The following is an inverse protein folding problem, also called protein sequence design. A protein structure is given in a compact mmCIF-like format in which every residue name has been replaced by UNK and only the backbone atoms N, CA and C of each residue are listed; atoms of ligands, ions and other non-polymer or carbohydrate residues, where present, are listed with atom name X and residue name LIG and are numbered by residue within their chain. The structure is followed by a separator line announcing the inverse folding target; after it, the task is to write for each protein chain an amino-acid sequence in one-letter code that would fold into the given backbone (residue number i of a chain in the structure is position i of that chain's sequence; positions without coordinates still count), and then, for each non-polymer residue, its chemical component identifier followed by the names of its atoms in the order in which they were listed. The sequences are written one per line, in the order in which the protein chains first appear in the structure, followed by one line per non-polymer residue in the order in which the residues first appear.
data_IF_584133655553
#
_entry.id   IF_584133655553
#
_cell.length_a   1.000
_cell.length_b   1.000
_cell.length_c   1.000
_cell.angle_alpha   90.00
_cell.angle_beta   90.00
_cell.angle_gamma   90.00
#
_symmetry.space_group_name_H-M   'P 1'
#
loop_
_entity.id
_entity.type
_entity.pdbx_description
1 polymer ?
#
# COMPACT_ATOMS: atom_id res chain seq x y z
N UNK A 1 10.69 -6.32 8.23
CA UNK A 1 9.93 -7.10 7.21
C UNK A 1 10.58 -8.31 6.67
N UNK A 2 10.34 -9.34 5.70
CA UNK A 2 11.49 -10.63 5.86
C UNK A 2 12.35 -10.29 4.28
N UNK A 3 13.66 -10.87 4.46
CA UNK A 3 14.35 -9.98 3.33
C UNK A 3 13.99 -10.56 2.53
N UNK A 4 13.44 -11.02 1.93
CA UNK A 4 12.86 -11.96 0.17
C UNK A 4 11.70 -9.96 -0.38
N UNK A 5 10.92 -10.10 0.98
CA UNK A 5 9.95 -8.99 0.52
C UNK A 5 10.53 -7.55 0.23
N UNK A 6 11.81 -7.06 1.28
CA UNK A 6 12.16 -6.02 1.23
C UNK A 6 13.12 -6.07 -0.41
N UNK A 7 14.01 -6.75 -0.28
CA UNK A 7 14.55 -7.15 -1.83
C UNK A 7 13.76 -7.19 -3.05
N UNK A 8 12.76 -7.62 -3.04
CA UNK A 8 11.81 -7.18 -3.78
C UNK A 8 10.90 -6.23 -4.40
N UNK A 9 10.59 -5.46 -2.40
CA UNK A 9 10.22 -4.17 -3.16
C UNK A 9 11.58 -3.31 -3.18
N UNK A 10 12.73 -2.81 -3.27
CA UNK A 10 14.14 -2.40 -3.11
C UNK A 10 14.11 -2.17 -4.52
N UNK A 11 13.80 -3.82 -5.02
CA UNK A 11 14.26 -3.15 -6.77
C UNK A 11 12.95 -2.74 -7.49
N UNK A 12 12.01 -3.23 -6.85
CA UNK A 12 10.53 -2.67 -7.80
C UNK A 12 10.04 -1.59 -7.39
N UNK A 13 10.22 -1.09 -6.21
CA UNK A 13 9.50 0.28 -6.16
C UNK A 13 11.10 0.56 -5.14
N UNK A 14 11.87 1.43 -5.67
CA UNK A 14 12.86 1.92 -4.50
C UNK A 14 12.25 2.63 -4.18
N UNK A 15 11.45 3.99 -4.46
CA UNK A 15 11.17 4.76 -3.27
C UNK A 15 10.43 4.15 -2.68
N UNK A 16 9.89 3.30 -2.51
CA UNK A 16 9.32 2.84 -1.09
C UNK A 16 10.01 2.27 -0.19
N UNK A 17 9.58 2.54 1.17
CA UNK A 17 10.65 1.98 2.57
C UNK A 17 9.72 1.91 3.52
N UNK A 18 9.80 1.13 4.67
CA UNK A 18 9.06 1.31 6.18
C UNK A 18 10.53 1.29 6.70
N UNK A 19 10.50 2.37 7.96
CA UNK A 19 11.72 2.49 8.82
C UNK A 19 11.30 1.78 9.79
N UNK A 20 11.83 1.48 10.48
CA UNK A 20 12.14 0.21 11.89
C UNK A 20 13.08 1.14 12.95
N UNK A 21 12.82 1.35 13.76
CA UNK A 21 11.92 1.60 14.68
C UNK A 21 10.08 2.04 14.78
N UNK A 22 10.84 3.37 14.34
CA UNK A 22 9.77 4.25 14.39
C UNK A 22 8.02 3.85 13.51
N UNK A 23 8.44 2.70 12.44
CA UNK A 23 7.49 2.60 12.03
C UNK A 23 6.75 3.28 11.20
N UNK A 24 7.39 4.41 10.09
CA UNK A 24 7.33 4.75 9.03
C UNK A 24 7.10 4.88 8.06
N UNK A 25 6.42 4.88 7.07
CA UNK A 25 6.41 4.11 5.87
C UNK A 25 6.61 5.57 4.68
N UNK A 26 7.75 5.34 4.15
CA UNK A 26 7.76 6.16 2.71
C UNK A 26 7.67 5.85 1.38
N UNK A 27 6.92 6.83 0.72
CA UNK A 27 6.44 6.67 -0.85
C UNK A 27 7.31 7.86 -1.41
N UNK A 28 8.45 8.02 -2.44
CA UNK A 28 8.56 9.35 -2.96
C UNK A 28 8.27 10.03 -1.77
N UNK A 29 7.64 11.17 -1.75
CA UNK A 29 7.65 12.60 -1.03
C UNK A 29 6.76 12.30 0.21
N UNK A 30 6.17 11.28 -0.37
CA UNK A 30 5.04 10.92 0.86
C UNK A 30 5.36 9.86 2.39
N UNK A 31 4.86 11.06 3.04
CA UNK A 31 5.64 10.10 4.80
C UNK A 31 4.31 9.72 5.11
N UNK A 32 3.72 8.96 5.88
CA UNK A 32 3.03 7.61 5.85
C UNK A 32 3.01 6.98 7.54
N UNK A 33 3.15 8.28 7.92
CA UNK A 33 2.88 7.89 9.76
C UNK A 33 1.60 6.91 10.29
N UNK A 34 1.77 6.29 11.02
CA UNK A 34 0.22 5.90 11.80
C UNK A 34 -0.21 6.73 12.66
N UNK A 35 -1.31 7.64 12.95
CA UNK A 35 -1.61 7.88 13.82
C UNK A 35 -2.01 7.20 15.13
N UNK A 36 -2.02 7.79 16.29
CA UNK A 36 -1.76 6.90 17.56
C UNK A 36 -2.27 7.89 18.83
N UNK A 37 -3.15 7.84 19.61
CA UNK A 37 -3.39 8.84 20.43
C UNK A 37 -4.02 7.73 21.52
N UNK A 38 -3.39 8.14 22.61
CA UNK A 38 -3.30 7.41 23.99
C UNK A 38 -3.03 6.08 23.94
N UNK A 39 -2.03 5.76 23.46
CA UNK A 39 -1.32 4.28 23.32
C UNK A 39 -2.28 3.45 22.25
N UNK A 40 -3.27 3.93 21.96
CA UNK A 40 -4.17 3.10 20.53
C UNK A 40 -4.02 3.90 19.36
N UNK A 41 -3.97 3.08 18.65
CA UNK A 41 -4.09 2.75 17.13
C UNK A 41 -5.29 3.49 16.48
N UNK A 42 -5.27 4.86 15.53
CA UNK A 42 -5.99 4.89 15.35
C UNK A 42 -6.63 5.36 13.67
N UNK A 43 -5.70 5.18 13.01
CA UNK A 43 -5.13 5.51 11.88
C UNK A 43 -3.88 4.22 11.13
N UNK A 44 -3.75 3.32 10.17
CA UNK A 44 -2.80 2.43 9.35
C UNK A 44 -2.97 2.09 8.50
N UNK A 45 -2.04 2.29 7.86
CA UNK A 45 -1.72 2.00 6.25
C UNK A 45 -1.32 0.82 5.63
N UNK A 46 -1.79 0.54 4.56
CA UNK A 46 -2.07 -0.83 4.10
C UNK A 46 -1.02 -0.85 2.64
N UNK A 47 -0.14 -1.21 2.04
CA UNK A 47 0.52 -1.77 0.93
C UNK A 47 0.35 -2.85 -0.52
N UNK A 48 0.15 -2.56 -1.24
CA UNK A 48 -0.20 -4.14 -2.65
C UNK A 48 1.00 -3.08 -3.58
N UNK A 49 1.53 -4.14 -3.60
CA UNK A 49 2.30 -4.15 -4.84
C UNK A 49 1.68 -5.36 -5.94
N UNK A 50 1.52 -5.07 -6.94
CA UNK A 50 1.67 -5.81 -8.37
C UNK A 50 2.90 -6.06 -9.00
N UNK A 51 3.30 -7.24 -9.77
CA UNK A 51 4.40 -6.52 -10.71
C UNK A 51 4.43 -8.59 -11.18
N UNK A 52 5.62 -8.65 -12.01
CA UNK A 52 5.92 -10.56 -12.60
C UNK A 52 7.21 -10.86 -11.35
N UNK A 53 7.14 -11.81 -11.64
CA UNK A 53 8.33 -12.76 -10.90
C UNK A 53 9.62 -12.97 -12.33
N UNK A 54 10.30 -13.57 -12.16
CA UNK A 54 11.73 -13.60 -12.92
C UNK A 54 11.30 -14.54 -14.04
N UNK A 55 9.81 -15.53 -13.44
CA UNK A 55 9.44 -16.73 -14.82
C UNK A 55 7.68 -15.73 -15.81
N UNK A 56 7.92 -14.62 -15.07
CA UNK A 56 6.48 -13.82 -16.29
C UNK A 56 5.21 -14.09 -15.52
N UNK A 57 5.48 -14.86 -14.04
CA UNK A 57 4.25 -15.19 -13.66
C UNK A 57 3.76 -13.70 -13.13
N UNK A 58 2.38 -13.69 -12.71
CA UNK A 58 1.88 -12.43 -11.57
C UNK A 58 2.27 -12.26 -10.31
N UNK A 59 2.63 -11.83 -9.35
CA UNK A 59 3.64 -11.53 -8.21
C UNK A 59 2.44 -10.59 -7.76
N UNK A 60 1.64 -10.53 -6.27
CA UNK A 60 1.12 -9.36 -5.14
C UNK A 60 1.88 -9.61 -4.28
N UNK A 61 2.40 -8.61 -3.75
CA UNK A 61 2.66 -8.24 -2.58
C UNK A 61 2.18 -7.28 -1.49
N UNK A 62 1.63 -8.06 -0.24
CA UNK A 62 1.18 -6.97 0.49
C UNK A 62 1.43 -6.46 1.80
N UNK A 63 1.30 -5.68 2.25
CA UNK A 63 2.12 -5.18 3.47
C UNK A 63 1.91 -4.35 4.19
N UNK A 64 1.66 -3.86 5.43
CA UNK A 64 1.24 -2.89 6.50
C UNK A 64 2.61 -2.08 7.59
N UNK A 65 2.61 -1.26 7.77
CA UNK A 65 3.18 -0.45 9.24
C UNK A 65 3.56 -1.12 10.20
N UNK A 66 1.60 -0.60 10.70
CA UNK A 66 1.74 -1.76 12.20
C UNK A 66 0.68 -2.96 11.67
N UNK A 67 -0.16 -3.43 13.03
CA UNK A 67 -1.10 -4.90 13.30
C UNK A 67 -2.02 -4.89 11.80
N UNK A 68 -2.94 -3.45 11.50
CA UNK A 68 -3.70 -4.11 10.84
C UNK A 68 -3.71 -3.26 9.23
N UNK A 69 -2.95 -2.42 8.99
CA UNK A 69 -1.96 -2.45 7.66
C UNK A 69 -1.91 -3.55 6.62
N UNK A 70 -1.19 -4.64 7.18
CA UNK A 70 -1.35 -6.21 6.19
C UNK A 70 -3.24 -6.14 6.20
N UNK A 71 -3.66 -6.42 7.14
CA UNK A 71 -5.36 -6.71 6.75
C UNK A 71 -5.96 -5.69 5.78
N UNK A 72 -5.86 -4.49 5.81
CA UNK A 72 -6.00 -3.12 4.96
C UNK A 72 -6.08 -3.66 3.43
N UNK A 73 -4.43 -3.82 3.29
CA UNK A 73 -4.18 -4.50 2.18
C UNK A 73 -4.56 -5.76 1.44
N UNK A 74 -4.95 -7.33 2.17
CA UNK A 74 -5.50 -7.85 2.14
C UNK A 74 -7.16 -7.75 1.61
N UNK A 75 -7.79 -7.12 2.24
CA UNK A 75 -9.47 -6.63 1.85
C UNK A 75 -9.46 -5.85 1.23
N UNK A 76 -8.65 -5.26 0.82
CA UNK A 76 -8.93 -4.23 -0.52
C UNK A 76 -8.11 -5.15 -1.99
N UNK A 77 -7.24 -6.26 -1.77
CA UNK A 77 -6.97 -7.12 -2.68
C UNK A 77 -7.90 -8.14 -3.21
N UNK A 78 -8.27 -8.73 -2.21
CA UNK A 78 -9.11 -9.85 -2.15
C UNK A 78 -10.65 -10.16 -1.44
N UNK A 79 -10.32 -9.18 -0.44
CA UNK A 79 -11.63 -9.79 0.54
C UNK A 79 -13.19 -8.99 0.35
N UNK A 80 -14.08 -9.04 0.91
CA UNK A 80 -15.40 -8.20 0.77
C UNK A 80 -15.78 -6.74 0.98
N UNK A 81 -14.51 -6.19 1.07
CA UNK A 81 -14.94 -4.82 0.95
C UNK A 81 -15.34 -3.96 -0.40
N UNK A 82 -16.61 -3.27 -0.37
CA UNK A 82 -17.61 -2.82 -1.71
C UNK A 82 -17.31 -1.42 -1.91
N UNK A 83 -16.57 -0.36 -1.20
CA UNK A 83 -16.40 0.80 -1.09
C UNK A 83 -15.24 1.14 -2.94
N UNK A 84 -15.61 2.03 -3.20
CA UNK A 84 -15.05 2.73 -4.25
C UNK A 84 -13.86 3.14 -4.88
N UNK A 85 -12.76 3.02 -3.42
CA UNK A 85 -11.82 2.83 -3.47
C UNK A 85 -11.03 1.43 -3.99
N UNK A 86 -11.87 0.64 -2.76
CA UNK A 86 -11.32 -1.06 -3.59
C UNK A 86 -11.90 -1.60 -4.88
N UNK A 87 -12.90 -0.53 -5.15
CA UNK A 87 -13.84 -1.14 -6.67
C UNK A 87 -12.41 -0.60 -7.44
N UNK A 88 -11.54 0.88 -7.45
CA UNK A 88 -10.96 1.39 -8.32
C UNK A 88 -9.72 0.73 -8.37
N UNK A 89 -8.79 0.45 -6.99
CA UNK A 89 -8.11 -0.78 -6.80
C UNK A 89 -7.93 -2.23 -7.61
N UNK A 90 -8.85 -2.97 -7.36
CA UNK A 90 -9.43 -4.06 -7.83
C UNK A 90 -9.51 -3.89 -9.66
N UNK A 91 -9.74 -2.66 -9.40
CA UNK A 91 -9.90 -2.33 -11.67
C UNK A 91 -8.99 -2.14 -12.11
N UNK A 92 -8.04 -1.63 -10.98
CA UNK A 92 -6.37 -1.35 -11.71
C UNK A 92 -5.53 -2.72 -11.77
N UNK A 93 -6.03 -2.93 -10.42
CA UNK A 93 -4.90 -4.65 -10.71
C UNK A 93 -5.31 -5.11 -11.57
N UNK A 94 -6.58 -5.79 -12.37
CA UNK A 94 -7.04 -6.28 -13.62
C UNK A 94 -6.08 -5.75 -14.83
N UNK A 95 -5.99 -4.68 -14.94
CA UNK A 95 -5.91 -3.66 -15.61
C UNK A 95 -4.26 -3.60 -16.41
N UNK A 96 -3.57 -3.78 -15.15
CA UNK A 96 -2.26 -2.91 -14.96
C UNK A 96 -1.13 -4.53 -15.18
N UNK A 97 0.26 -4.68 -15.57
CA UNK A 97 1.11 -5.92 -15.26
C UNK A 97 2.03 -5.37 -14.22
N UNK A 98 2.06 -4.15 -13.72
CA UNK A 98 2.53 -3.58 -12.64
C UNK A 98 1.93 -2.29 -11.75
N UNK A 99 1.77 -2.36 -10.57
CA UNK A 99 1.61 -1.16 -9.92
C UNK A 99 2.17 -1.58 -8.15
N UNK A 100 1.84 -0.07 -7.55
CA UNK A 100 1.67 -0.01 -6.12
C UNK A 100 0.80 1.13 -5.69
N UNK A 101 0.24 0.84 -4.53
CA UNK A 101 -0.99 1.24 -3.77
C UNK A 101 -0.42 1.69 -2.65
N UNK A 102 -0.99 2.98 -2.23
CA UNK A 102 -1.18 3.17 -0.79
C UNK A 102 -2.68 3.26 -0.39
N UNK A 103 -2.95 2.40 0.80
CA UNK A 103 -4.46 2.87 1.27
C UNK A 103 -4.29 2.86 2.77
N UNK A 104 -5.30 3.31 3.44
CA UNK A 104 -5.12 4.23 4.52
C UNK A 104 -6.37 3.96 4.63
N UNK A 105 -6.47 3.56 6.28
CA UNK A 105 -8.08 2.85 7.00
C UNK A 105 -8.12 3.60 8.50
N UNK A 106 -8.74 4.36 9.15
CA UNK A 106 -9.29 4.65 10.64
C UNK A 106 -9.07 3.08 11.24
N UNK A 107 -8.29 2.87 12.71
CA UNK A 107 -9.05 1.55 13.14
C UNK A 107 -9.33 1.88 14.63
N UNK A 108 -10.48 1.10 14.49
CA UNK A 108 -11.19 1.45 16.25
C UNK A 108 -11.28 -0.44 16.61
N UNK A 109 -10.85 -0.57 17.69
CA UNK A 109 -11.54 -1.71 18.60
C UNK A 109 -10.49 -2.80 17.86
N UNK A 110 -9.35 -2.42 17.13
CA UNK A 110 -8.26 -3.43 16.20
C UNK A 110 -8.81 -4.05 14.99
N UNK A 111 -9.92 -3.02 14.64
CA UNK A 111 -10.82 -3.52 13.36
C UNK A 111 -10.28 -2.20 12.46
N UNK A 112 -9.81 -2.74 11.23
CA UNK A 112 -9.62 -1.51 10.03
C UNK A 112 -11.69 -0.99 9.69
N UNK A 113 -11.46 0.58 9.42
CA UNK A 113 -12.75 0.92 8.74
C UNK A 113 -12.73 0.52 7.05
N UNK A 114 -13.47 2.06 6.78
CA UNK A 114 -13.36 1.99 5.47
C UNK A 114 -11.63 2.03 5.05
N UNK A 115 -11.60 1.76 3.97
CA UNK A 115 -10.71 1.51 2.91
C UNK A 115 -10.54 2.62 2.46
N UNK A 116 -9.50 3.61 2.32
CA UNK A 116 -9.06 5.16 1.07
C UNK A 116 -7.76 4.59 0.54
N UNK A 117 -8.09 4.77 -0.54
CA UNK A 117 -7.02 4.97 -1.57
C UNK A 117 -6.33 6.21 -1.34
N UNK A 118 -4.94 6.22 -1.00
CA UNK A 118 -4.61 7.82 -0.88
C UNK A 118 -3.35 8.10 -2.28
N UNK A 119 -2.50 7.21 -2.35
CA UNK A 119 -1.52 6.46 -3.72
C UNK A 119 -1.71 5.70 -4.17
N UNK A 120 -1.55 5.60 -5.91
CA UNK A 120 -1.02 4.64 -6.95
C UNK A 120 0.06 5.28 -8.04
N UNK A 121 1.60 4.43 -8.14
CA UNK A 121 2.03 4.30 -9.53
C UNK A 121 1.82 3.14 -10.32
N UNK A 122 1.53 3.50 -11.27
CA UNK A 122 1.07 2.05 -11.82
C UNK A 122 2.36 1.41 -13.15
N UNK A 123 3.67 2.34 -12.49
CA UNK A 123 5.01 2.03 -13.10
C UNK A 123 5.90 1.88 -12.21
N UNK A 124 5.71 2.10 -10.60
CA UNK A 124 6.35 2.32 -9.94
C UNK A 124 8.05 1.99 -9.91
N UNK A 125 9.05 1.51 -10.75
CA UNK A 125 10.12 1.56 -11.51
C UNK A 125 10.85 2.24 -12.42
N UNK A 126 9.36 3.03 -12.38
CA UNK A 126 9.99 4.16 -13.71
C UNK A 126 9.57 5.46 -13.44
N UNK A 127 9.09 5.60 -12.28
CA UNK A 127 8.80 7.03 -11.75
C UNK A 127 9.86 8.16 -11.63
N UNK A 128 9.76 9.07 -12.53
CA UNK A 128 10.61 10.34 -11.44
C UNK A 128 10.16 11.13 -9.61
N UNK A 129 11.32 11.64 -9.52
CA UNK A 129 10.50 12.54 -8.07
C UNK A 129 9.25 13.15 -8.14
N UNK A 130 8.85 13.58 -9.06
CA UNK A 130 7.63 14.42 -9.01
C UNK A 130 6.07 14.00 -9.40
N UNK A 131 6.12 12.71 -9.96
CA UNK A 131 4.95 12.14 -10.65
C UNK A 131 4.09 11.16 -9.47
N UNK A 132 3.53 11.72 -8.45
CA UNK A 132 2.75 11.02 -7.48
C UNK A 132 1.33 11.49 -8.12
N UNK A 133 0.51 10.85 -8.24
CA UNK A 133 -0.96 11.07 -8.49
C UNK A 133 -2.01 11.13 -7.53
N UNK A 134 -2.00 11.81 -6.64
CA UNK A 134 -2.74 11.95 -5.38
C UNK A 134 -4.16 11.85 -5.81
N UNK A 135 -5.20 10.91 -5.44
CA UNK A 135 -6.57 10.89 -5.87
C UNK A 135 -7.03 12.01 -5.17
N UNK A 136 -7.08 12.69 -5.18
CA UNK A 136 -8.26 14.09 -5.87
C UNK A 136 -8.69 13.96 -6.75
N UNK A 137 -10.26 14.57 -7.18
CA UNK A 137 -10.60 14.21 -8.35
C UNK A 137 -11.55 12.94 -8.78
N UNK A 138 -12.31 12.61 -7.96
CA UNK A 138 -13.82 11.89 -8.64
C UNK A 138 -15.21 11.65 -7.45
#
# INVERSE_FOLDING_TARGET
MNLISDNILACRVPRFMIQYPEHVARFGSLTLSPQIEDGVLQEDFGFLFQGRSRLGTRCVVVCGVWATGTELACVSYAGSAENESVKKVRRLLRKNSQMFVVLRSPVQNYQIGEPRLIAISERPDRQSPHELKSSHDS
#
